data_IF_455894452900
#
_entry.id   IF_455894452900
#
_cell.length_a   1.000
_cell.length_b   1.000
_cell.length_c   1.000
_cell.angle_alpha   90.00
_cell.angle_beta   90.00
_cell.angle_gamma   90.00
#
_symmetry.space_group_name_H-M   'P 1'
#
loop_
_entity.id
_entity.type
_entity.pdbx_description
1 polymer ?
#
# COMPACT_ATOMS: atom_id res chain seq x y z
N UNK A 1 -9.86 -54.45 47.10
CA UNK A 1 -8.61 -55.07 46.81
C UNK A 1 -9.11 -56.41 45.26
N UNK A 2 -8.57 -55.61 44.38
CA UNK A 2 -7.46 -55.07 44.01
C UNK A 2 -7.60 -54.34 42.82
N UNK A 3 -7.33 -53.10 42.05
CA UNK A 3 -7.56 -53.08 40.90
C UNK A 3 -6.36 -52.58 40.24
N UNK A 4 -6.56 -53.79 39.10
CA UNK A 4 -5.56 -54.26 38.54
C UNK A 4 -5.20 -53.10 37.18
N UNK A 5 -4.00 -52.19 37.42
CA UNK A 5 -3.74 -51.55 36.58
C UNK A 5 -3.07 -52.41 35.53
N UNK A 6 -3.80 -52.68 34.17
CA UNK A 6 -2.89 -52.64 32.82
C UNK A 6 -1.97 -51.68 32.66
N UNK A 7 -0.78 -52.39 32.82
CA UNK A 7 0.33 -51.25 32.80
C UNK A 7 0.33 -51.84 30.71
N UNK A 8 0.01 -50.67 30.08
CA UNK A 8 0.61 -50.81 28.57
C UNK A 8 1.70 -50.49 28.34
N UNK A 9 2.70 -51.38 27.92
CA UNK A 9 4.21 -51.21 27.88
C UNK A 9 4.09 -49.97 26.62
N UNK A 10 5.06 -48.93 26.54
CA UNK A 10 5.34 -48.24 25.42
C UNK A 10 6.01 -48.79 24.61
N UNK A 11 5.32 -48.74 23.32
CA UNK A 11 6.51 -49.31 22.15
C UNK A 11 7.48 -48.71 21.84
N UNK A 12 8.57 -49.18 21.17
CA UNK A 12 9.15 -48.48 19.88
C UNK A 12 8.47 -47.16 18.82
N UNK A 13 7.33 -48.70 18.41
CA UNK A 13 6.42 -48.06 17.11
C UNK A 13 6.09 -47.03 17.41
N UNK A 14 5.31 -47.00 18.97
CA UNK A 14 4.38 -45.73 19.17
C UNK A 14 5.12 -44.19 19.33
N UNK A 15 6.45 -44.34 19.50
CA UNK A 15 7.45 -43.22 19.89
C UNK A 15 7.76 -42.83 18.25
N UNK A 16 8.42 -43.80 17.77
CA UNK A 16 8.51 -43.39 15.92
C UNK A 16 7.40 -42.76 15.30
N UNK A 17 6.14 -43.40 15.84
CA UNK A 17 5.07 -42.44 14.95
C UNK A 17 4.48 -41.27 15.56
N UNK A 18 4.64 -41.33 17.46
CA UNK A 18 4.81 -39.45 17.51
C UNK A 18 5.64 -38.73 17.50
N UNK A 19 6.90 -39.41 16.94
CA UNK A 19 8.13 -38.35 16.37
C UNK A 19 7.66 -37.95 15.28
N UNK A 20 7.24 -38.66 14.32
CA UNK A 20 6.95 -38.52 12.44
C UNK A 20 5.77 -37.38 12.67
N UNK A 21 4.81 -37.50 13.70
CA UNK A 21 3.64 -36.43 13.55
C UNK A 21 4.48 -35.21 14.42
N UNK A 22 4.48 -35.30 14.72
CA UNK A 22 5.79 -34.04 15.74
C UNK A 22 6.38 -33.10 14.83
N UNK A 23 7.33 -33.99 14.00
CA UNK A 23 7.80 -34.03 12.86
C UNK A 23 6.82 -32.94 11.74
N UNK A 24 6.04 -33.58 10.99
CA UNK A 24 5.74 -33.13 10.66
C UNK A 24 4.57 -31.92 10.91
N UNK A 25 4.19 -32.08 11.51
CA UNK A 25 3.47 -30.72 12.69
C UNK A 25 4.38 -29.45 12.79
N UNK A 26 5.78 -29.40 13.38
CA UNK A 26 6.53 -28.50 12.72
C UNK A 26 6.95 -27.91 11.79
N UNK A 27 7.24 -28.86 10.75
CA UNK A 27 7.27 -28.56 9.19
C UNK A 27 6.31 -27.43 8.80
N UNK A 28 4.97 -27.99 9.30
CA UNK A 28 3.53 -27.54 8.56
C UNK A 28 3.73 -25.99 9.12
N UNK A 29 3.73 -25.97 10.55
CA UNK A 29 3.82 -24.96 11.62
C UNK A 29 4.72 -24.03 11.07
N UNK A 30 6.19 -24.23 10.81
CA UNK A 30 7.00 -23.30 9.91
C UNK A 30 6.52 -23.11 8.53
N UNK A 31 5.84 -24.00 7.65
CA UNK A 31 5.90 -23.68 6.38
C UNK A 31 4.93 -21.86 6.68
N UNK A 32 3.66 -22.36 7.37
CA UNK A 32 2.66 -21.46 7.83
C UNK A 32 2.89 -20.27 7.88
N UNK A 33 4.24 -19.72 9.15
CA UNK A 33 4.80 -18.51 9.74
C UNK A 33 5.34 -18.22 8.65
N UNK A 34 6.43 -18.85 7.51
CA UNK A 34 7.15 -18.31 6.54
C UNK A 34 6.23 -17.88 5.47
N UNK A 35 5.42 -18.18 5.15
CA UNK A 35 4.27 -17.64 4.13
C UNK A 35 3.49 -16.69 5.14
N UNK A 36 2.88 -16.15 6.55
CA UNK A 36 2.88 -15.10 7.15
C UNK A 36 3.49 -13.74 6.82
N UNK A 37 4.59 -14.06 7.15
CA UNK A 37 6.11 -13.44 7.46
C UNK A 37 6.10 -12.68 6.07
N UNK A 38 6.03 -13.25 4.55
CA UNK A 38 6.52 -13.07 3.54
C UNK A 38 5.48 -11.99 3.07
N UNK A 39 3.09 -12.48 3.47
CA UNK A 39 2.55 -11.49 2.75
C UNK A 39 2.82 -10.21 3.70
N UNK A 40 3.08 -10.58 5.25
CA UNK A 40 3.32 -9.18 6.25
C UNK A 40 3.93 -8.35 5.20
N UNK A 41 5.38 -8.72 4.72
CA UNK A 41 6.58 -7.62 4.37
C UNK A 41 5.64 -7.03 3.04
N UNK A 42 5.20 -8.03 2.65
CA UNK A 42 4.55 -7.38 0.77
C UNK A 42 3.32 -6.47 1.10
N UNK A 43 2.41 -6.68 2.46
CA UNK A 43 1.68 -5.61 3.07
C UNK A 43 2.09 -4.23 3.40
N UNK A 44 2.82 -4.33 3.84
CA UNK A 44 3.79 -3.26 4.55
C UNK A 44 4.20 -1.90 3.93
N UNK A 45 5.14 -2.61 2.51
CA UNK A 45 5.30 -2.62 1.78
C UNK A 45 4.72 -1.69 0.31
N UNK A 46 3.55 -2.17 0.56
CA UNK A 46 2.31 -1.54 -0.46
C UNK A 46 1.85 -0.41 0.86
N UNK A 47 1.34 -0.73 1.39
CA UNK A 47 1.07 0.33 2.36
C UNK A 47 1.56 1.70 2.73
N UNK A 48 3.22 0.69 3.27
CA UNK A 48 4.24 2.54 2.94
C UNK A 48 4.15 3.70 1.65
N UNK A 49 4.11 2.73 0.84
CA UNK A 49 3.68 3.28 -0.74
C UNK A 49 2.43 4.13 -0.87
N UNK A 50 1.69 3.51 -0.43
CA UNK A 50 0.36 3.94 -0.81
C UNK A 50 0.04 4.96 0.53
N UNK A 51 0.65 5.22 1.73
CA UNK A 51 0.34 6.17 2.64
C UNK A 51 1.28 7.93 2.24
N UNK A 52 2.78 7.41 1.46
CA UNK A 52 3.73 8.59 0.40
C UNK A 52 2.60 9.05 -0.62
N UNK A 53 1.73 8.33 -1.18
CA UNK A 53 1.07 9.28 -2.18
C UNK A 53 0.22 9.35 -1.49
N UNK A 54 -0.84 8.80 -0.66
CA UNK A 54 -2.00 9.51 0.00
C UNK A 54 -1.38 11.02 0.80
N UNK A 55 -0.57 11.30 1.62
CA UNK A 55 0.28 12.60 1.95
C UNK A 55 0.88 13.79 1.02
N UNK A 56 0.83 12.84 -0.04
CA UNK A 56 1.23 13.65 -1.39
C UNK A 56 -0.16 14.72 -2.15
N UNK A 57 -0.90 13.69 -2.03
CA UNK A 57 -2.44 14.12 -2.73
C UNK A 57 -2.51 14.90 -1.53
N UNK A 58 -3.09 14.80 -0.38
CA UNK A 58 -3.82 15.34 0.25
C UNK A 58 -2.77 16.78 0.53
N UNK A 59 -1.43 17.29 0.56
CA UNK A 59 -0.83 18.12 -0.17
C UNK A 59 -1.13 19.21 -1.27
N UNK A 60 -1.10 18.22 -2.46
CA UNK A 60 -1.44 18.98 -3.52
C UNK A 60 -3.21 19.69 -3.82
N UNK A 61 -4.03 18.52 -3.43
CA UNK A 61 -5.00 18.96 -3.15
C UNK A 61 -5.98 19.96 -2.14
N UNK A 62 -4.87 20.42 -1.03
CA UNK A 62 -5.37 21.89 -0.20
C UNK A 62 -4.07 22.56 -0.37
N UNK A 63 -3.02 22.43 -0.91
CA UNK A 63 -2.13 23.46 -1.89
C UNK A 63 -2.35 24.06 -3.03
N UNK A 64 -2.90 23.33 -4.09
CA UNK A 64 -2.88 23.31 -5.46
C UNK A 64 -1.89 22.82 -6.13
N UNK A 65 -1.83 22.67 -6.94
CA UNK A 65 -0.91 22.06 -7.77
C UNK A 65 0.55 22.72 -8.18
N UNK A 66 0.77 23.51 -7.60
CA UNK A 66 2.18 24.47 -7.45
C UNK A 66 2.91 24.31 -5.93
N UNK A 67 2.30 23.11 -5.07
CA UNK A 67 2.18 23.70 -3.75
C UNK A 67 3.59 23.31 -3.11
N UNK A 68 4.68 23.94 -2.64
CA UNK A 68 5.24 24.06 -2.03
C UNK A 68 5.98 22.01 -1.27
N UNK A 69 6.28 21.12 -1.01
CA UNK A 69 6.39 20.30 -0.38
C UNK A 69 7.43 20.60 0.72
N UNK A 70 6.63 20.42 2.47
CA UNK A 70 6.63 20.65 3.25
C UNK A 70 7.97 19.81 3.27
N UNK A 71 9.37 20.61 4.50
CA UNK A 71 10.32 19.61 5.01
C UNK A 71 9.54 18.71 5.63
N UNK A 72 10.30 17.12 5.71
CA UNK A 72 10.02 16.19 6.58
C UNK A 72 8.22 15.18 6.28
N UNK A 73 7.38 15.95 5.60
CA UNK A 73 6.13 15.33 4.88
C UNK A 73 6.36 13.84 4.28
N UNK A 74 7.59 13.72 3.61
CA UNK A 74 8.46 12.96 2.78
C UNK A 74 9.20 12.20 3.31
N UNK A 75 9.76 11.13 3.61
CA UNK A 75 11.31 10.69 3.94
C UNK A 75 12.22 11.16 2.70
N UNK A 76 13.17 11.44 3.49
CA UNK A 76 14.50 11.61 2.67
C UNK A 76 14.99 11.05 1.51
N UNK A 77 15.53 11.62 0.39
CA UNK A 77 15.00 11.49 -0.73
C UNK A 77 13.92 10.96 -1.25
N UNK A 78 12.80 11.02 -1.18
CA UNK A 78 11.12 10.80 -1.71
C UNK A 78 11.80 12.46 -2.00
N UNK A 79 10.22 12.30 -3.40
CA UNK A 79 10.25 13.83 -3.75
C UNK A 79 8.45 13.22 -4.24
N UNK A 80 7.68 14.25 -4.05
CA UNK A 80 6.58 14.41 -5.00
C UNK A 80 6.38 15.38 -6.82
N UNK A 81 5.61 15.03 -7.27
CA UNK A 81 5.59 16.71 -8.30
C UNK A 81 3.27 16.50 -8.47
N UNK A 82 3.28 17.33 -8.76
CA UNK A 82 1.81 17.43 -9.05
C UNK A 82 1.57 18.27 -10.76
N UNK A 83 0.91 17.74 -11.59
CA UNK A 83 0.61 18.45 -13.01
C UNK A 83 -0.98 19.23 -12.85
N UNK A 84 -1.42 19.90 -13.26
CA UNK A 84 -2.37 20.18 -13.67
C UNK A 84 -2.81 19.93 -15.18
N UNK A 85 -3.57 19.39 -15.50
CA UNK A 85 -3.70 18.55 -16.88
C UNK A 85 -5.31 19.51 -17.17
N UNK A 86 -5.98 19.67 -18.41
CA UNK A 86 -6.74 20.08 -19.10
C UNK A 86 -7.62 18.94 -19.23
N UNK A 87 -8.68 18.65 -19.33
CA UNK A 87 -9.85 17.17 -19.44
C UNK A 87 -10.46 17.51 -21.16
N UNK A 88 -10.15 17.11 -21.39
CA UNK A 88 -10.69 16.99 -23.13
C UNK A 88 -11.63 15.86 -23.23
N UNK A 89 -11.95 15.03 -22.74
CA UNK A 89 -12.81 13.64 -23.15
C UNK A 89 -14.10 13.80 -22.22
N UNK A 90 -14.73 15.26 -22.27
CA UNK A 90 -16.15 15.36 -21.64
C UNK A 90 -16.69 16.46 -22.62
N UNK A 91 -18.24 15.83 -22.39
CA UNK A 91 -19.06 16.64 -23.17
C UNK A 91 -18.57 18.27 -23.58
N UNK A 92 -18.68 18.78 -24.90
CA UNK A 92 -18.49 20.23 -25.38
C UNK A 92 -19.25 21.48 -24.31
N UNK A 93 -20.16 20.96 -23.72
CA UNK A 93 -20.87 21.82 -22.91
C UNK A 93 -19.75 22.41 -21.54
N UNK A 94 -18.93 21.20 -21.62
CA UNK A 94 -18.63 20.72 -19.83
C UNK A 94 -17.26 21.28 -20.12
N UNK A 95 -16.42 21.70 -21.17
CA UNK A 95 -15.33 21.84 -21.80
C UNK A 95 -14.72 23.95 -20.98
N UNK A 96 -16.16 24.70 -21.53
CA UNK A 96 -15.96 25.59 -21.54
C UNK A 96 -16.11 26.22 -19.70
N UNK A 97 -15.42 27.00 -19.07
CA UNK A 97 -15.21 27.52 -17.84
C UNK A 97 -16.36 28.24 -17.36
N UNK A 98 -17.49 27.46 -16.45
CA UNK A 98 -17.98 28.16 -16.08
C UNK A 98 -18.14 28.93 -14.44
N UNK A 99 -18.55 29.87 -14.78
CA UNK A 99 -18.32 31.33 -13.85
C UNK A 99 -16.47 31.34 -13.57
N UNK A 100 -15.53 31.05 -14.31
CA UNK A 100 -14.11 30.81 -14.30
C UNK A 100 -13.93 30.03 -13.66
N UNK A 101 -14.41 28.66 -13.64
CA UNK A 101 -14.26 27.05 -12.79
C UNK A 101 -14.16 26.47 -13.92
N UNK A 102 -13.17 25.81 -14.51
CA UNK A 102 -13.35 24.37 -15.24
C UNK A 102 -12.69 23.43 -14.54
N UNK A 103 -13.03 22.02 -15.39
CA UNK A 103 -12.76 20.55 -14.66
C UNK A 103 -10.68 20.59 -14.86
N UNK A 104 -10.66 20.27 -14.37
CA UNK A 104 -9.02 19.85 -14.28
C UNK A 104 -8.54 18.43 -13.76
N UNK A 105 -7.69 18.24 -14.21
CA UNK A 105 -7.30 16.97 -13.62
C UNK A 105 -5.59 16.56 -13.05
N UNK A 106 -5.46 16.69 -11.28
CA UNK A 106 -4.11 16.79 -11.48
C UNK A 106 -3.35 15.00 -11.58
N UNK A 107 -2.71 15.24 -11.84
CA UNK A 107 -1.51 14.39 -12.21
C UNK A 107 -0.17 14.58 -11.15
N UNK A 108 -0.67 13.59 -9.96
CA UNK A 108 0.16 13.22 -8.48
C UNK A 108 1.18 11.93 -8.38
N UNK A 109 2.14 12.66 -8.89
CA UNK A 109 4.12 11.42 -8.51
C UNK A 109 4.60 11.33 -7.86
N UNK A 110 4.45 10.24 -6.60
CA UNK A 110 5.57 10.16 -5.94
C UNK A 110 6.92 9.36 -6.61
N UNK A 111 8.21 9.83 -6.35
CA UNK A 111 9.44 9.91 -6.59
C UNK A 111 10.09 8.95 -5.42
N UNK A 112 10.87 7.99 -5.73
CA UNK A 112 11.61 7.15 -4.78
C UNK A 112 13.06 7.77 -4.61
N UNK A 113 13.66 7.32 -4.23
CA UNK A 113 15.14 8.44 -3.49
C UNK A 113 16.01 8.02 -5.18
N UNK A 114 15.90 7.15 -5.51
CA UNK A 114 16.61 7.13 -6.82
C UNK A 114 15.61 8.19 -7.69
N UNK A 115 15.09 9.04 -7.42
CA UNK A 115 13.92 9.76 -8.69
C UNK A 115 13.45 9.14 -9.45
N UNK A 116 12.88 7.63 -9.36
CA UNK A 116 12.10 7.02 -10.26
C UNK A 116 10.84 6.99 -9.69
N UNK A 117 9.67 6.89 -10.74
CA UNK A 117 8.45 7.24 -10.37
C UNK A 117 7.91 6.28 -9.50
N UNK A 118 7.71 5.84 -8.22
CA UNK A 118 6.91 4.86 -7.93
C UNK A 118 5.65 4.66 -7.60
N UNK A 119 4.99 5.51 -7.42
CA UNK A 119 3.29 5.79 -7.01
C UNK A 119 2.72 7.36 -8.48
N UNK A 120 1.26 6.51 -8.64
CA UNK A 120 0.58 8.00 -9.50
C UNK A 120 -0.76 7.54 -8.85
N UNK A 121 -1.69 9.26 -8.83
CA UNK A 121 -2.95 9.03 -8.57
C UNK A 121 -3.04 10.34 -9.36
N UNK A 122 -4.37 10.15 -9.90
CA UNK A 122 -5.02 10.91 -10.92
C UNK A 122 -6.68 11.37 -10.48
N UNK A 123 -6.65 12.75 -9.89
CA UNK A 123 -8.04 13.62 -9.34
C UNK A 123 -8.09 14.32 -10.19
N UNK A 124 -9.26 14.19 -10.55
CA UNK A 124 -10.20 14.99 -11.64
C UNK A 124 -10.88 16.07 -10.32
N UNK A 125 -10.64 17.11 -10.56
CA UNK A 125 -11.39 18.46 -9.52
C UNK A 125 -11.77 19.16 -10.70
N UNK A 126 -12.60 20.30 -10.07
CA UNK A 126 -13.04 21.59 -10.53
C UNK A 126 -12.07 22.71 -9.92
N UNK A 127 -11.11 23.68 -10.76
CA UNK A 127 -10.39 24.02 -10.62
C UNK A 127 -10.39 26.03 -11.30
N UNK A 128 -9.67 27.00 -10.64
CA UNK A 128 -10.61 28.04 -11.31
C UNK A 128 -9.58 28.13 -13.02
N UNK A 129 -9.94 28.43 -14.11
CA UNK A 129 -9.21 28.99 -14.73
C UNK A 129 -8.06 29.67 -15.00
N UNK A 130 -8.02 30.08 -14.12
CA UNK A 130 -6.65 31.20 -13.68
C UNK A 130 -5.96 30.45 -13.67
N UNK A 131 -6.05 29.14 -12.96
CA UNK A 131 -5.14 28.25 -12.12
C UNK A 131 -4.01 27.26 -13.02
N UNK A 132 -4.36 28.06 -15.10
CA UNK A 132 -4.16 26.89 -16.01
C UNK A 132 -3.21 27.99 -16.51
N UNK A 133 -2.94 29.23 -16.10
CA UNK A 133 -2.09 30.34 -16.61
C UNK A 133 -0.70 30.44 -16.70
#
# INVERSE_FOLDING_TARGET
>A
MSNSRHQHNFTLMEVMIAATILALAVVSTMAIIGGARSNLIRAEKRWARQHLLEQAVELYLLGGHDAAVPEGLLPAGFSSSCQLLVVDDIHEEAQEANRGWQLGEYVVVVYDANRRPMAECRVRKVVKEEDFE
#
